data_IF_431053018531
#
_entry.id   IF_431053018531
#
_cell.length_a   1.000
_cell.length_b   1.000
_cell.length_c   1.000
_cell.angle_alpha   90.00
_cell.angle_beta   90.00
_cell.angle_gamma   90.00
#
_symmetry.space_group_name_H-M   'P 1'
#
loop_
_entity.id
_entity.type
_entity.pdbx_description
1 polymer ?
#
# COMPACT_ATOMS: atom_id res chain seq x y z
N UNK A 1 -7.76 19.40 14.51
CA UNK A 1 -7.38 18.58 13.08
C UNK A 1 -8.09 17.25 13.21
N UNK A 2 -8.77 16.51 12.32
CA UNK A 2 -9.17 15.69 12.39
C UNK A 2 -8.11 14.48 12.37
N UNK A 3 -8.78 13.01 12.17
CA UNK A 3 -8.10 12.36 11.86
C UNK A 3 -7.49 11.72 10.12
N UNK A 4 -8.77 12.50 9.06
CA UNK A 4 -8.75 12.21 7.87
C UNK A 4 -7.38 13.22 7.79
N UNK A 5 -7.55 14.57 8.05
CA UNK A 5 -6.70 15.81 7.37
C UNK A 5 -5.17 15.44 8.29
N UNK A 6 -5.22 14.31 9.17
CA UNK A 6 -4.06 13.85 9.45
C UNK A 6 -3.02 13.20 8.72
N UNK A 7 -3.78 12.40 8.17
CA UNK A 7 -3.63 10.87 7.17
C UNK A 7 -2.85 11.89 5.83
N UNK A 8 -3.99 12.59 5.13
CA UNK A 8 -3.52 13.09 4.33
C UNK A 8 -2.33 14.62 4.43
N UNK A 9 -2.28 15.40 4.95
CA UNK A 9 -1.12 15.74 5.34
C UNK A 9 0.25 15.39 6.16
N UNK A 10 0.15 14.16 6.48
CA UNK A 10 1.07 13.51 7.20
C UNK A 10 1.16 14.06 8.27
N UNK A 11 0.40 14.37 9.25
CA UNK A 11 0.91 15.53 10.47
C UNK A 11 1.60 14.84 11.38
N UNK A 12 2.92 14.41 11.57
CA UNK A 12 3.38 14.13 12.64
C UNK A 12 3.09 14.34 13.92
N UNK A 13 3.20 15.61 14.41
CA UNK A 13 2.55 15.94 15.81
C UNK A 13 0.98 15.44 15.85
N UNK A 14 0.53 15.14 15.22
CA UNK A 14 -0.99 14.74 15.66
C UNK A 14 -0.95 13.71 15.73
N UNK A 15 0.17 12.33 15.27
CA UNK A 15 0.70 10.94 15.68
C UNK A 15 1.24 10.97 16.69
N UNK A 16 2.25 12.11 17.24
CA UNK A 16 3.01 12.01 18.64
C UNK A 16 1.87 12.06 19.73
N UNK A 17 0.68 12.56 19.68
CA UNK A 17 -0.16 13.05 20.73
C UNK A 17 -0.85 11.91 20.82
N UNK A 18 -1.28 10.76 19.70
CA UNK A 18 -2.16 9.99 19.54
C UNK A 18 -1.28 8.49 20.03
N UNK A 19 -0.32 8.61 19.72
CA UNK A 19 1.42 7.45 20.49
C UNK A 19 1.23 7.74 21.98
N UNK A 20 1.56 9.27 22.18
CA UNK A 20 1.86 9.42 23.66
C UNK A 20 0.21 8.72 24.61
N UNK A 21 -0.86 9.11 24.14
CA UNK A 21 -1.94 8.50 24.79
C UNK A 21 -2.62 6.91 24.42
N UNK A 22 -1.78 6.66 23.62
CA UNK A 22 -1.73 5.18 22.74
C UNK A 22 -0.70 3.98 24.11
N UNK A 23 -0.03 4.87 24.65
CA UNK A 23 1.45 4.04 24.70
C UNK A 23 1.52 3.07 23.92
N UNK A 24 2.96 2.07 24.33
CA UNK A 24 3.64 1.20 23.09
C UNK A 24 3.23 0.11 23.07
N UNK A 25 2.93 -0.38 24.11
CA UNK A 25 1.76 -2.02 24.30
C UNK A 25 0.77 -1.85 23.12
N UNK A 26 -0.18 -0.86 23.12
CA UNK A 26 -1.16 -0.85 22.13
C UNK A 26 -0.88 -0.48 21.19
N UNK A 27 0.19 0.45 20.45
CA UNK A 27 1.08 0.51 19.44
C UNK A 27 1.77 -1.32 18.69
N UNK A 28 2.30 -1.63 19.76
CA UNK A 28 3.06 -2.67 19.35
C UNK A 28 2.17 -4.19 19.74
N UNK A 29 0.46 -3.96 20.00
CA UNK A 29 -0.53 -5.11 19.64
C UNK A 29 -1.13 -4.80 18.75
N UNK A 30 -1.44 -3.36 18.22
CA UNK A 30 -1.93 -3.50 16.85
C UNK A 30 -0.95 -3.70 15.65
N UNK A 31 0.39 -3.12 15.55
CA UNK A 31 1.52 -3.62 14.63
C UNK A 31 1.72 -5.08 14.22
N UNK A 32 1.56 -5.69 15.73
CA UNK A 32 1.46 -6.80 15.44
C UNK A 32 0.82 -7.84 15.20
N UNK A 33 -0.42 -7.30 15.36
CA UNK A 33 -1.43 -7.93 15.32
C UNK A 33 -2.16 -7.52 13.40
N UNK A 34 -1.46 -6.52 13.32
CA UNK A 34 -1.47 -6.65 11.69
C UNK A 34 0.05 -7.01 10.75
N UNK A 35 0.29 -7.81 11.78
CA UNK A 35 1.56 -8.90 11.01
C UNK A 35 3.27 -8.05 10.72
N UNK A 36 3.22 -6.85 11.23
CA UNK A 36 4.75 -6.33 11.40
C UNK A 36 5.41 -7.43 12.56
N UNK A 37 6.59 -6.99 12.50
CA UNK A 37 7.95 -7.91 13.57
C UNK A 37 7.34 -9.36 13.46
N UNK A 38 6.66 -10.05 12.56
CA UNK A 38 6.81 -11.33 12.55
C UNK A 38 6.73 -11.54 10.91
N UNK A 39 7.40 -12.97 10.36
CA UNK A 39 8.08 -13.52 9.22
C UNK A 39 6.13 -13.22 8.67
N UNK A 40 5.99 -13.50 7.63
CA UNK A 40 4.48 -13.45 6.55
C UNK A 40 4.56 -15.02 6.12
N UNK A 41 5.57 -16.00 6.05
CA UNK A 41 5.05 -17.06 5.97
C UNK A 41 5.97 -17.19 3.89
N UNK A 42 5.86 -16.19 3.45
CA UNK A 42 6.15 -16.85 2.01
C UNK A 42 7.15 -17.86 1.75
N UNK A 43 7.10 -18.28 0.68
CA UNK A 43 7.62 -19.15 0.17
C UNK A 43 8.94 -19.23 -0.35
N UNK A 44 9.75 -18.77 0.10
CA UNK A 44 11.08 -17.31 0.00
C UNK A 44 11.68 -17.71 1.06
N UNK A 45 13.35 -18.72 1.12
CA UNK A 45 13.89 -18.54 2.01
C UNK A 45 14.71 -17.34 3.06
N UNK A 46 15.19 -17.46 3.97
CA UNK A 46 15.76 -16.49 4.57
C UNK A 46 14.91 -15.09 4.96
N UNK A 47 13.62 -15.53 5.18
CA UNK A 47 12.66 -14.05 5.53
C UNK A 47 12.82 -13.66 6.75
N UNK A 48 13.28 -11.85 6.73
CA UNK A 48 13.64 -11.38 7.67
C UNK A 48 12.09 -11.16 8.47
N UNK A 49 12.23 -11.08 9.55
CA UNK A 49 10.84 -11.08 10.52
C UNK A 49 10.42 -9.51 10.68
N UNK A 50 11.28 -8.63 10.33
CA UNK A 50 11.49 -6.84 11.18
C UNK A 50 11.73 -7.24 12.78
N UNK A 51 11.12 -5.69 13.11
CA UNK A 51 10.94 -5.30 14.74
C UNK A 51 9.61 -4.27 14.52
N UNK A 52 8.50 -5.47 15.55
CA UNK A 52 7.94 -4.37 16.57
C UNK A 52 8.39 -4.13 18.11
N UNK A 53 8.54 -2.93 18.55
CA UNK A 53 9.68 -2.66 19.77
C UNK A 53 8.15 -3.11 20.73
N UNK A 54 8.79 -3.25 21.85
CA UNK A 54 7.40 -3.42 22.79
C UNK A 54 8.71 -3.25 24.20
N UNK A 55 8.18 -2.51 25.27
CA UNK A 55 8.46 -2.56 26.93
C UNK A 55 9.59 -4.26 27.11
N UNK A 56 8.79 -5.43 27.17
CA UNK A 56 9.77 -6.56 27.43
C UNK A 56 10.94 -7.05 26.36
N UNK A 57 10.92 -6.10 24.91
CA UNK A 57 11.97 -6.23 23.94
C UNK A 57 13.00 -5.63 24.55
N UNK A 58 13.14 -4.30 25.17
CA UNK A 58 13.73 -3.30 25.70
C UNK A 58 14.24 -3.56 26.57
N UNK A 59 13.58 -4.52 27.70
CA UNK A 59 13.90 -4.81 28.94
C UNK A 59 14.76 -6.16 28.73
N UNK A 60 14.97 -6.74 27.79
CA UNK A 60 15.18 -8.03 27.48
C UNK A 60 16.91 -7.71 26.86
N UNK A 61 16.77 -7.05 25.67
CA UNK A 61 17.82 -6.31 24.86
C UNK A 61 18.85 -4.85 25.22
N UNK A 62 18.26 -4.17 26.42
CA UNK A 62 19.30 -3.38 26.56
C UNK A 62 18.85 -3.33 27.90
N UNK A 63 18.10 -3.86 28.78
CA UNK A 63 18.37 -3.72 30.21
C UNK A 63 17.92 -2.55 30.45
N UNK A 64 17.29 -1.94 30.26
CA UNK A 64 16.87 -0.69 30.82
C UNK A 64 15.12 -0.75 30.29
N UNK A 65 14.39 0.46 31.18
CA UNK A 65 12.92 0.54 31.32
C UNK A 65 12.56 1.16 29.80
N UNK A 66 11.79 1.14 29.22
CA UNK A 66 10.78 1.85 27.77
C UNK A 66 10.41 3.48 28.38
N UNK A 67 10.80 4.29 27.47
CA UNK A 67 11.11 5.47 27.81
C UNK A 67 9.86 6.22 26.64
N UNK A 68 9.20 7.93 27.09
CA UNK A 68 8.28 8.01 26.76
C UNK A 68 8.11 8.13 25.24
N UNK A 69 9.68 9.29 25.09
CA UNK A 69 10.00 9.65 23.91
C UNK A 69 10.05 8.26 22.92
N UNK A 70 10.82 7.38 22.78
CA UNK A 70 10.69 5.92 22.28
C UNK A 70 9.92 5.46 21.92
N UNK A 71 8.02 5.88 22.38
CA UNK A 71 7.03 5.96 21.91
C UNK A 71 6.56 6.81 21.04
N UNK A 72 7.05 8.45 20.60
CA UNK A 72 7.07 9.40 20.02
C UNK A 72 7.42 8.71 18.95
N UNK A 73 8.52 7.97 18.78
CA UNK A 73 9.53 8.07 17.53
C UNK A 73 8.65 6.76 16.87
N UNK A 74 8.54 5.89 17.78
CA UNK A 74 7.70 4.76 17.32
C UNK A 74 6.15 4.81 16.76
N UNK A 75 5.23 6.16 17.34
CA UNK A 75 4.40 6.34 16.41
C UNK A 75 4.40 7.07 15.21
N UNK A 76 5.60 7.21 14.89
CA UNK A 76 5.41 7.89 13.20
C UNK A 76 6.21 6.92 12.57
N UNK A 77 6.38 5.72 12.73
CA UNK A 77 7.21 4.80 12.19
C UNK A 77 8.81 4.85 12.28
N UNK A 78 9.18 5.33 13.30
CA UNK A 78 10.80 5.81 13.35
C UNK A 78 11.46 4.72 14.69
N UNK A 79 12.64 5.15 14.90
CA UNK A 79 13.27 4.52 15.88
C UNK A 79 13.69 2.99 16.08
N UNK A 80 13.03 1.89 16.65
CA UNK A 80 13.34 0.91 16.51
C UNK A 80 12.42 -0.27 15.40
N UNK A 81 12.06 0.36 15.07
CA UNK A 81 10.69 -0.36 14.13
C UNK A 81 11.23 -0.46 12.98
N UNK A 82 11.74 -1.84 12.68
CA UNK A 82 12.01 -2.47 11.08
C UNK A 82 11.14 -3.35 10.62
N UNK A 83 11.06 -3.32 9.15
CA UNK A 83 9.84 -4.02 8.80
C UNK A 83 10.51 -4.33 6.97
N UNK A 84 9.94 -4.74 6.61
CA UNK A 84 10.32 -5.14 5.00
C UNK A 84 9.03 -5.20 4.11
N UNK A 85 9.57 -4.76 2.66
CA UNK A 85 8.60 -4.31 1.77
C UNK A 85 6.50 -5.18 1.90
N UNK A 86 7.07 -6.37 1.92
CA UNK A 86 6.06 -7.51 1.88
C UNK A 86 5.21 -7.47 2.73
N UNK A 87 6.15 -7.38 4.53
CA UNK A 87 4.71 -6.90 5.71
C UNK A 87 4.17 -5.63 5.54
N UNK A 88 5.12 -4.72 5.49
CA UNK A 88 4.26 -3.41 5.06
C UNK A 88 2.96 -3.32 3.20
N UNK A 89 2.98 -3.96 2.46
CA UNK A 89 1.89 -4.62 1.77
C UNK A 89 0.99 -5.39 2.61
N UNK A 90 1.48 -6.39 3.05
CA UNK A 90 0.42 -7.34 3.81
C UNK A 90 -0.31 -6.44 4.49
N UNK A 91 0.03 -5.35 5.43
CA UNK A 91 -0.55 -4.47 6.92
C UNK A 91 -1.43 -4.01 6.07
N UNK A 92 -1.60 -3.43 4.44
CA UNK A 92 -2.08 -2.19 4.21
C UNK A 92 -3.50 -3.02 3.39
N UNK A 93 -2.79 -4.12 2.79
CA UNK A 93 -3.92 -5.42 2.60
C UNK A 93 -5.02 -5.36 3.52
N UNK A 94 -4.61 -5.70 5.18
CA UNK A 94 -5.06 -6.59 5.88
C UNK A 94 -6.01 -5.01 6.33
N UNK A 95 -5.68 -3.85 6.40
CA UNK A 95 -6.54 -2.86 6.67
C UNK A 95 -7.49 -2.44 5.53
N UNK A 96 -7.18 -2.54 4.63
CA UNK A 96 -8.18 -2.17 3.16
C UNK A 96 -8.95 -3.16 3.23
N UNK A 97 -9.07 -4.67 3.61
CA UNK A 97 -9.86 -5.46 3.65
C UNK A 97 -10.65 -6.10 5.08
N UNK A 98 -10.18 -5.01 6.00
CA UNK A 98 -11.34 -5.24 7.24
C UNK A 98 -10.66 -6.19 8.20
N UNK A 99 -9.03 -6.77 7.98
CA UNK A 99 -8.30 -6.96 9.40
C UNK A 99 -7.93 -8.23 8.33
N UNK A 100 -7.97 -8.88 7.25
CA UNK A 100 -7.80 -9.95 7.03
C UNK A 100 -6.10 -10.51 6.42
N UNK A 101 -5.33 -10.85 6.99
CA UNK A 101 -3.67 -10.78 6.35
C UNK A 101 -3.77 -12.14 5.55
N UNK A 102 -3.39 -11.82 4.12
CA UNK A 102 -2.99 -13.18 3.69
C UNK A 102 -1.64 -14.17 3.92
N UNK A 103 -1.50 -15.11 3.63
CA UNK A 103 0.15 -15.55 3.37
C UNK A 103 0.69 -15.10 2.14
N UNK A 104 1.48 -14.63 1.32
CA UNK A 104 1.96 -14.01 0.31
C UNK A 104 2.34 -15.48 -0.04
N UNK A 105 2.70 -15.65 -1.35
CA UNK A 105 3.01 -16.82 -1.86
C UNK A 105 3.42 -16.37 -3.25
N UNK A 106 4.25 -17.33 -4.29
CA UNK A 106 4.72 -17.47 -5.51
C UNK A 106 4.70 -18.97 -5.98
N UNK A 107 4.24 -19.73 -5.37
CA UNK A 107 3.86 -21.09 -5.74
C UNK A 107 2.10 -21.19 -6.28
N UNK A 108 1.70 -21.08 -7.46
CA UNK A 108 0.36 -21.10 -7.67
C UNK A 108 -0.22 -22.60 -7.42
N UNK A 109 -1.33 -22.49 -6.39
CA UNK A 109 -1.51 -23.22 -5.64
C UNK A 109 -1.15 -24.13 -4.75
N UNK A 110 -0.67 -23.03 -4.06
CA UNK A 110 0.08 -23.37 -2.21
C UNK A 110 -0.60 -24.32 -1.81
N UNK A 111 -0.58 -25.95 -1.46
CA UNK A 111 -1.84 -26.23 -0.47
C UNK A 111 -1.81 -25.33 1.19
N UNK A 112 -0.81 -24.64 0.97
CA UNK A 112 -0.90 -24.30 2.44
C UNK A 112 -0.79 -22.29 2.61
N UNK A 113 -1.93 -22.27 1.79
CA UNK A 113 -3.09 -21.02 1.79
C UNK A 113 -3.27 -20.75 2.83
N UNK A 114 -3.28 -19.77 3.84
CA UNK A 114 -3.87 -19.35 5.00
C UNK A 114 -4.01 -18.12 5.40
N UNK A 115 -5.03 -17.85 5.56
CA UNK A 115 -5.52 -16.76 6.05
C UNK A 115 -5.78 -16.30 7.73
N UNK A 116 -4.83 -15.33 8.37
CA UNK A 116 -4.85 -14.79 9.67
C UNK A 116 -6.46 -13.86 9.62
N UNK A 117 -7.00 -13.79 10.56
CA UNK A 117 -7.70 -12.30 10.45
C UNK A 117 -7.38 -11.67 12.05
N UNK A 118 -6.88 -10.38 12.04
CA UNK A 118 -7.07 -9.17 12.89
C UNK A 118 -8.27 -8.22 12.75
N UNK A 119 -9.38 -8.66 13.07
CA UNK A 119 -10.64 -7.78 12.87
C UNK A 119 -10.50 -6.52 13.47
N UNK A 120 -10.96 -5.66 11.99
CA UNK A 120 -10.96 -4.45 12.46
C UNK A 120 -12.67 -3.97 12.33
N UNK A 121 -12.92 -3.17 12.77
CA UNK A 121 -14.47 -2.11 12.55
C UNK A 121 -14.62 -1.95 11.50
N UNK A 122 -15.72 -1.90 11.10
CA UNK A 122 -16.00 -1.20 9.23
C UNK A 122 -16.01 0.67 9.59
N UNK A 123 -16.00 0.96 10.58
CA UNK A 123 -15.34 2.32 10.83
C UNK A 123 -14.11 2.86 11.22
N UNK A 124 -13.10 1.82 11.53
CA UNK A 124 -11.78 1.81 11.49
C UNK A 124 -11.52 1.70 9.78
N UNK A 125 -12.01 0.84 9.36
CA UNK A 125 -11.46 0.85 7.93
C UNK A 125 -12.08 1.91 6.56
N UNK A 126 -12.91 2.30 6.87
CA UNK A 126 -13.61 3.46 6.19
C UNK A 126 -12.85 4.75 6.72
N UNK A 127 -12.65 5.33 8.15
CA UNK A 127 -11.96 6.23 8.19
C UNK A 127 -10.18 6.24 7.86
N UNK A 128 -9.81 5.30 7.84
CA UNK A 128 -8.27 5.00 7.71
C UNK A 128 -8.44 5.17 6.05
N UNK A 129 -9.08 4.08 5.54
CA UNK A 129 -8.93 4.02 3.73
C UNK A 129 -9.71 5.57 3.49
N UNK A 130 -10.10 6.09 4.14
CA UNK A 130 -10.73 7.28 3.33
C UNK A 130 -9.42 8.35 3.66
N UNK A 131 -8.91 8.30 4.63
CA UNK A 131 -7.51 9.09 4.81
C UNK A 131 -6.38 8.87 3.53
N UNK A 132 -6.23 7.87 3.69
CA UNK A 132 -5.17 7.14 2.46
C UNK A 132 -6.01 7.25 0.91
N UNK A 133 -6.83 7.47 0.72
CA UNK A 133 -7.57 8.24 -0.45
C UNK A 133 -7.08 9.21 -0.64
N UNK A 134 -7.18 10.36 0.20
CA UNK A 134 -7.60 11.54 0.16
C UNK A 134 -5.90 12.34 0.37
N UNK A 135 -4.62 11.28 0.40
CA UNK A 135 -3.51 11.46 0.25
C UNK A 135 -3.31 11.56 -1.12
N UNK A 136 -3.90 10.74 -1.80
CA UNK A 136 -3.78 10.44 -3.28
C UNK A 136 -4.57 11.44 -4.54
N UNK A 137 -5.82 11.69 -3.92
CA UNK A 137 -7.12 12.15 -4.58
C UNK A 137 -6.99 13.43 -4.54
N UNK A 138 -7.33 13.91 -2.65
CA UNK A 138 -7.61 15.37 -2.33
C UNK A 138 -6.45 16.62 -2.85
N UNK A 139 -6.85 17.32 -3.30
CA UNK A 139 -6.02 19.05 -3.33
C UNK A 139 -5.28 19.29 -2.33
N UNK A 140 -3.97 19.06 -2.06
CA UNK A 140 -3.34 19.54 -0.90
C UNK A 140 -2.68 18.18 -0.52
N UNK A 141 -3.30 17.01 -0.34
CA UNK A 141 -3.15 15.46 -0.09
C UNK A 141 -1.29 15.35 -0.63
N UNK A 142 -0.32 14.52 -0.14
CA UNK A 142 0.91 14.98 0.28
C UNK A 142 1.47 13.73 -0.89
N UNK A 143 0.67 13.02 -1.72
CA UNK A 143 0.93 12.67 -3.02
C UNK A 143 -0.24 12.38 -3.95
N UNK A 144 -0.59 14.09 -4.07
CA UNK A 144 -1.59 13.74 -4.94
C UNK A 144 -0.92 14.23 -6.79
N UNK A 145 -0.09 14.66 -6.64
CA UNK A 145 0.89 14.02 -8.15
C UNK A 145 0.57 12.98 -8.75
N UNK A 146 0.28 11.55 -7.58
CA UNK A 146 0.49 10.16 -8.07
C UNK A 146 -1.10 9.90 -8.54
N UNK A 147 -2.17 10.89 -7.99
CA UNK A 147 -3.44 10.41 -8.83
C UNK A 147 -3.49 9.59 -10.37
N UNK A 148 -4.50 8.86 -10.18
CA UNK A 148 -5.23 7.82 -11.80
C UNK A 148 -6.37 8.11 -11.84
N UNK A 149 -6.28 8.27 -12.67
CA UNK A 149 -7.42 8.72 -13.73
C UNK A 149 -8.30 7.38 -13.67
N UNK A 150 -9.26 7.74 -13.03
CA UNK A 150 -10.94 5.95 -12.75
C UNK A 150 -9.78 5.21 -12.15
N UNK A 151 -9.02 5.35 -11.32
CA UNK A 151 -8.65 4.48 -10.38
C UNK A 151 -8.35 4.88 -9.04
N UNK A 152 -8.87 4.36 -8.18
CA UNK A 152 -9.09 4.77 -6.52
C UNK A 152 -7.61 4.54 -5.79
N UNK A 153 -6.73 4.82 -6.45
CA UNK A 153 -5.00 4.33 -5.62
C UNK A 153 -5.83 5.25 -4.11
N UNK A 154 -5.06 4.23 -3.63
CA UNK A 154 -5.03 5.05 -2.04
C UNK A 154 -3.86 4.63 -2.01
N UNK A 155 -3.06 5.48 -1.04
CA UNK A 155 -1.23 4.66 -0.29
C UNK A 155 -1.13 6.00 0.68
N UNK A 156 0.40 6.18 1.23
CA UNK A 156 1.20 6.64 1.90
C UNK A 156 2.40 6.72 1.47
N UNK A 157 2.79 8.39 1.36
CA UNK A 157 4.57 7.89 1.70
C UNK A 157 5.05 8.10 3.35
N UNK A 158 6.38 7.55 3.28
CA UNK A 158 6.74 7.16 4.49
C UNK A 158 8.54 7.82 4.18
N UNK A 159 8.98 8.30 4.95
CA UNK A 159 10.63 8.89 4.81
C UNK A 159 11.38 8.04 6.16
N UNK A 160 12.35 7.19 6.55
CA UNK A 160 12.61 6.86 7.20
C UNK A 160 14.32 7.72 7.44
N UNK A 161 14.65 7.86 8.70
CA UNK A 161 16.17 8.97 8.60
C UNK A 161 16.84 7.90 8.77
N UNK A 162 18.01 7.46 8.16
CA UNK A 162 19.20 6.27 8.44
C UNK A 162 20.02 7.26 8.97
N UNK A 163 19.78 8.24 9.60
CA UNK A 163 20.88 9.10 10.79
C UNK A 163 20.27 10.35 11.46
N UNK A 164 20.88 10.48 12.48
CA UNK A 164 20.16 11.66 13.05
C UNK A 164 20.47 13.01 12.67
N UNK A 165 19.66 13.99 12.67
CA UNK A 165 19.61 15.52 11.60
C UNK A 165 20.99 16.28 12.44
N UNK A 166 21.65 16.17 13.38
CA UNK A 166 22.80 16.47 14.00
C UNK A 166 23.85 16.07 13.18
N UNK A 167 24.15 14.40 12.92
CA UNK A 167 25.09 13.60 12.13
C UNK A 167 24.64 13.88 10.68
N UNK A 168 23.43 14.45 10.47
CA UNK A 168 23.20 14.58 8.54
C UNK A 168 24.18 15.96 8.20
N UNK A 169 23.83 17.03 9.06
CA UNK A 169 24.59 17.98 9.06
C UNK A 169 26.32 18.28 9.06
N UNK A 170 26.25 17.30 10.07
CA UNK A 170 28.14 17.01 10.35
C UNK A 170 28.33 17.06 8.74
N UNK A 171 28.23 15.88 8.52
CA UNK A 171 28.42 14.62 7.23
C UNK A 171 27.83 15.54 5.91
N UNK A 172 26.96 16.76 5.72
CA UNK A 172 26.81 17.55 4.71
C UNK A 172 25.79 16.82 3.75
N UNK A 173 25.12 15.29 4.00
CA UNK A 173 24.44 14.82 3.26
C UNK A 173 22.95 14.34 4.09
N UNK A 174 21.93 14.63 3.94
CA UNK A 174 20.19 13.91 4.34
C UNK A 174 20.11 12.64 3.46
N UNK A 175 20.61 11.70 3.53
CA UNK A 175 20.23 10.47 2.92
C UNK A 175 19.53 9.66 4.20
N UNK A 176 18.01 9.54 3.36
CA UNK A 176 16.80 8.81 4.24
C UNK A 176 16.67 7.24 2.78
N UNK A 177 15.90 6.82 3.42
CA UNK A 177 14.71 5.62 2.95
C UNK A 177 13.53 6.13 2.12
N UNK A 178 13.10 6.87 1.37
CA UNK A 178 12.20 6.92 0.77
C UNK A 178 11.02 5.68 0.18
N UNK A 179 10.09 5.70 1.16
CA UNK A 179 8.97 4.20 0.75
C UNK A 179 7.56 5.04 0.55
N UNK A 180 6.81 4.26 -0.33
CA UNK A 180 5.25 4.60 -0.58
C UNK A 180 5.26 2.90 -0.59
N UNK A 181 3.40 2.92 -0.11
CA UNK A 181 2.82 1.87 -0.07
C UNK A 181 1.53 2.41 -0.54
N UNK A 182 0.41 1.94 -1.65
CA UNK A 182 -0.53 2.13 -2.17
C UNK A 182 -1.12 0.77 -2.55
N UNK A 183 -2.39 0.86 -2.75
CA UNK A 183 -3.14 -0.38 -3.41
C UNK A 183 -4.47 0.24 -3.82
N UNK A 184 -5.16 -0.39 -4.59
CA UNK A 184 -6.35 -0.09 -5.30
C UNK A 184 -7.63 -1.53 -5.59
N UNK A 185 -8.73 -0.93 -5.84
CA UNK A 185 -9.17 -0.14 -5.41
C UNK A 185 -9.54 0.09 -3.86
N UNK A 186 -10.08 1.10 -3.53
CA UNK A 186 -9.70 1.96 -1.74
C UNK A 186 -10.42 0.60 -1.34
N UNK A 187 -11.77 -0.37 -1.87
CA UNK A 187 -12.22 -1.26 -1.03
C UNK A 187 -12.03 -2.63 -1.72
N UNK A 188 -11.78 -4.08 -0.77
CA UNK A 188 -11.49 -5.06 -1.35
C UNK A 188 -10.44 -4.88 -2.64
N UNK A 189 -8.77 -4.43 -1.95
CA UNK A 189 -8.22 -4.01 -2.98
C UNK A 189 -7.69 -5.01 -3.81
N UNK A 190 -7.57 -4.91 -5.29
CA UNK A 190 -7.15 -6.10 -6.32
C UNK A 190 -5.59 -6.06 -6.16
N UNK A 191 -5.15 -5.19 -6.01
CA UNK A 191 -3.37 -5.16 -6.05
C UNK A 191 -2.79 -4.04 -4.96
N UNK A 192 -2.48 -4.88 -4.07
CA UNK A 192 -0.87 -3.61 -3.25
C UNK A 192 0.36 -3.89 -3.42
N UNK A 193 1.04 -2.73 -3.73
CA UNK A 193 2.62 -2.39 -3.91
C UNK A 193 3.34 -1.53 -2.82
N UNK A 194 3.69 -2.23 -2.39
CA UNK A 194 5.26 -1.60 -1.15
C UNK A 194 6.78 -1.47 -2.21
N UNK A 195 7.10 -0.27 -2.05
CA UNK A 195 8.00 0.12 -2.87
C UNK A 195 9.09 1.18 -1.62
N UNK A 196 10.45 0.71 -2.05
CA UNK A 196 11.28 1.59 -1.26
C UNK A 196 12.25 1.63 -1.95
N UNK A 197 12.74 3.40 -1.73
CA UNK A 197 14.29 3.82 -2.28
C UNK A 197 14.86 4.21 -1.66
N UNK A 198 16.41 3.05 -1.29
CA UNK A 198 17.07 3.54 -0.61
C UNK A 198 18.03 4.83 -0.75
N UNK A 199 18.81 5.82 0.52
CA UNK A 199 19.93 6.02 0.21
C UNK A 199 19.53 7.80 -0.36
N UNK A 200 18.08 7.44 -0.76
CA UNK A 200 17.33 8.79 -1.47
C UNK A 200 17.80 10.26 -0.48
N UNK A 201 17.75 11.31 -1.33
CA UNK A 201 17.51 12.76 -1.00
C UNK A 201 15.82 12.81 -1.01
N UNK A 202 14.95 12.43 -1.53
CA UNK A 202 14.05 13.08 -1.91
C UNK A 202 12.83 12.12 -1.25
N UNK A 203 11.98 12.82 -0.53
CA UNK A 203 10.62 11.90 0.03
C UNK A 203 10.33 11.08 -0.53
N UNK A 204 9.66 10.20 0.19
CA UNK A 204 8.63 9.08 -0.52
C UNK A 204 8.04 8.89 -1.26
N UNK A 205 7.30 10.21 -1.33
CA UNK A 205 6.18 10.35 -2.23
C UNK A 205 6.74 10.36 -3.66
N UNK A 206 8.02 11.32 -3.62
CA UNK A 206 8.60 11.20 -4.77
C UNK A 206 9.27 10.42 -5.51
N UNK A 207 10.31 9.79 -4.33
CA UNK A 207 10.96 8.78 -4.67
C UNK A 207 10.51 7.48 -5.17
N UNK A 208 9.54 6.83 -4.65
CA UNK A 208 9.04 5.61 -4.28
C UNK A 208 7.80 5.54 -4.77
N UNK A 209 6.88 7.00 -4.81
CA UNK A 209 5.63 6.89 -5.19
C UNK A 209 5.27 6.49 -6.29
N UNK A 210 6.27 7.32 -7.13
CA UNK A 210 5.95 6.95 -9.06
C UNK A 210 5.96 5.32 -9.63
N UNK A 211 6.91 4.51 -8.78
CA UNK A 211 6.84 3.12 -8.77
C UNK A 211 5.97 2.36 -8.63
N UNK A 212 5.31 3.00 -7.55
CA UNK A 212 4.10 2.19 -6.97
C UNK A 212 2.35 2.96 -8.07
N UNK A 213 2.73 3.88 -8.38
CA UNK A 213 1.83 4.41 -9.36
C UNK A 213 1.63 3.66 -10.20
N UNK A 214 3.08 3.70 -11.46
CA UNK A 214 3.09 2.84 -12.92
C UNK A 214 2.76 1.32 -12.76
N UNK A 215 3.22 0.50 -11.74
CA UNK A 215 2.90 -0.83 -11.08
C UNK A 215 1.38 -1.08 -11.18
N UNK A 216 0.68 -0.10 -10.56
CA UNK A 216 -0.98 -0.08 -10.11
C UNK A 216 -1.67 0.31 -11.51
N UNK A 217 -1.03 1.31 -12.59
CA UNK A 217 -2.05 1.87 -13.41
C UNK A 217 -1.73 0.66 -14.64
N UNK A 218 -0.19 0.01 -14.68
CA UNK A 218 0.64 -1.12 -15.82
C UNK A 218 -0.92 -2.05 -15.00
N UNK A 219 -1.23 -2.76 -13.70
CA UNK A 219 -2.13 -3.84 -13.70
C UNK A 219 -3.40 -3.78 -14.11
N UNK A 220 -3.95 -2.48 -14.22
CA UNK A 220 -5.12 -2.08 -14.97
C UNK A 220 -5.35 -1.71 -16.28
N UNK A 221 -4.12 -1.20 -16.99
CA UNK A 221 -4.17 -1.49 -18.20
C UNK A 221 -4.58 -2.87 -18.88
N UNK A 222 -3.61 -3.56 -17.90
CA UNK A 222 -3.44 -4.94 -18.76
C UNK A 222 -4.79 -5.64 -18.74
N UNK A 223 -5.47 -5.54 -17.52
CA UNK A 223 -6.59 -6.08 -17.09
C UNK A 223 -7.52 -5.80 -18.08
N UNK A 224 -7.73 -4.60 -18.18
CA UNK A 224 -8.91 -4.05 -19.30
C UNK A 224 -8.34 -4.38 -20.46
N UNK A 225 -7.23 -4.47 -21.02
CA UNK A 225 -6.77 -4.90 -22.23
C UNK A 225 -7.27 -6.37 -22.79
N UNK A 226 -7.14 -7.15 -21.10
CA UNK A 226 -7.62 -8.81 -20.94
C UNK A 226 -9.41 -8.33 -21.79
N UNK A 227 -10.14 -7.76 -20.43
CA UNK A 227 -12.00 -7.65 -20.60
C UNK A 227 -11.80 -7.50 -22.03
N UNK A 228 -11.53 -6.53 -23.03
CA UNK A 228 -11.10 -6.07 -23.65
C UNK A 228 -11.43 -7.31 -25.22
N UNK A 229 -10.08 -8.36 -25.19
CA UNK A 229 -10.19 -9.17 -25.82
C UNK A 229 -10.83 -10.05 -25.63
N UNK A 230 -11.39 -10.41 -24.27
CA UNK A 230 -12.59 -11.74 -24.09
C UNK A 230 -14.10 -11.09 -24.76
N UNK A 231 -14.33 -9.83 -24.51
CA UNK A 231 -15.60 -9.44 -24.82
C UNK A 231 -15.84 -9.55 -26.54
N UNK A 232 -14.57 -9.33 -27.31
CA UNK A 232 -14.48 -9.56 -28.67
C UNK A 232 -14.48 -10.91 -29.58
N UNK A 233 -13.65 -11.67 -28.88
CA UNK A 233 -14.09 -13.17 -28.95
C UNK A 233 -15.63 -13.79 -29.10
N UNK A 234 -16.35 -13.28 -27.39
CA UNK A 234 -17.25 -13.57 -27.16
C UNK A 234 -18.60 -13.21 -27.93
N UNK A 235 -18.35 -11.97 -29.64
CA UNK A 235 -19.46 -11.62 -29.73
C UNK A 235 -19.77 -12.54 -31.17
N UNK A 236 -21.09 -12.91 -31.08
CA UNK A 236 -21.65 -13.68 -31.85
C UNK A 236 -21.50 -13.04 -33.48
N UNK A 237 -20.91 -14.21 -33.98
CA UNK A 237 -20.63 -13.77 -35.52
C UNK A 237 -21.40 -13.33 -36.13
N UNK A 238 -21.32 -11.97 -36.84
CA UNK A 238 -22.00 -11.37 -37.60
C UNK A 238 -22.74 -12.36 -38.73
N UNK A 239 -23.99 -12.22 -38.69
CA UNK A 239 -24.77 -12.95 -40.16
C UNK A 239 -23.49 -12.23 -41.47
N UNK A 240 -23.47 -13.38 -42.34
CA UNK A 240 -22.64 -12.64 -43.51
C UNK A 240 -23.44 -12.12 -44.54
N UNK A 241 -22.79 -10.60 -45.01
CA UNK A 241 -23.76 -9.75 -45.17
C UNK A 241 -24.24 -10.71 -47.18
N UNK A 242 -25.76 -10.74 -47.01
CA UNK A 242 -25.88 -11.50 -48.09
C UNK A 242 -25.63 -10.33 -49.72
N UNK A 243 -25.11 -10.19 -50.09
CA UNK A 243 -24.95 -9.01 -51.47
C UNK A 243 -26.71 -9.59 -52.17
N UNK A 244 -27.43 -8.34 -52.52
CA UNK A 244 -28.60 -8.11 -52.96
C UNK A 244 -28.71 -8.72 -54.46
N UNK A 245 -29.32 -9.77 -54.57
CA UNK A 245 -29.42 -9.91 -56.34
C UNK A 245 -29.69 -8.96 -57.18
N UNK A 246 -29.22 -8.59 -57.77
CA UNK A 246 -29.29 -7.40 -59.01
C UNK A 246 -30.20 -8.00 -60.10
N UNK A 247 -31.44 -8.61 -60.29
CA UNK A 247 -32.23 -8.83 -61.15
C UNK A 247 -31.84 -7.46 -62.22
N UNK A 248 -30.89 -8.37 -63.42
CA UNK A 248 -31.04 -7.93 -64.75
C UNK A 248 -32.61 -8.23 -65.19
N UNK A 249 -33.52 -6.69 -65.88
CA UNK A 249 -34.53 -6.79 -66.52
C UNK A 249 -33.97 -6.62 -68.29
N UNK A 250 -33.96 -7.87 -68.61
CA UNK A 250 -33.94 -7.87 -70.60
C UNK A 250 -35.08 -6.88 -70.88
N UNK A 251 -35.11 -5.61 -71.56
CA UNK A 251 -35.57 -4.88 -72.42
C UNK A 251 -35.62 -5.47 -73.75
N UNK A 252 -36.57 -6.55 -74.31
CA UNK A 252 -36.57 -6.43 -75.37
C UNK A 252 -37.36 -5.56 -75.83
N UNK A 253 -36.53 -4.87 -77.41
CA UNK A 253 -37.61 -4.39 -78.23
C UNK A 253 -37.88 -5.06 -79.07
N UNK A 254 -38.97 -3.96 -79.78
CA UNK A 254 -39.98 -4.94 -81.35
C UNK A 254 -39.00 -5.07 -82.58
#
# INVERSE_FOLDING_TARGET
>A
MSLHNAIVDSCDVFFYNVGKQLGIDKIAYYGSGLGLGKRTGIDLPSEEPGLMPSEPWVERVFHHKWYAGETISVAIGQGAVTVTPIQLARMAAAVASGGTLVRPHLLKNDPNMKTENFPLSDNTVEQVTQGLYGVVNEGGGTAYHLRLQNIDLCGKSGTAQLMSYDAANRMGTKKMDGWFVGFAPRRNPEIVVAAIVQDTVEHGGEAAGPVVRDIVKTYYDKKNARMQQTATNDAPAQPPITKPLVATVGVQHP
#
